data_IF_051454931298
#
_entry.id   IF_051454931298
#
_cell.length_a   1.000
_cell.length_b   1.000
_cell.length_c   1.000
_cell.angle_alpha   90.00
_cell.angle_beta   90.00
_cell.angle_gamma   90.00
#
_symmetry.space_group_name_H-M   'P 1'
#
loop_
_entity.id
_entity.type
_entity.pdbx_description
1 polymer ?
#
# COMPACT_ATOMS: atom_id res chain seq x y z
N UNK A 1 -4.40 10.19 11.51
CA UNK A 1 -5.21 10.16 12.04
C UNK A 1 -4.87 9.29 13.71
N UNK A 2 -4.54 9.66 14.43
CA UNK A 2 -4.24 8.86 15.58
C UNK A 2 -5.30 7.81 16.46
N UNK A 3 -5.07 6.57 15.57
CA UNK A 3 -5.88 5.26 15.64
C UNK A 3 -5.61 4.94 16.81
N UNK A 4 -6.27 5.38 17.98
CA UNK A 4 -6.17 4.98 19.31
C UNK A 4 -5.14 3.78 20.30
N UNK A 5 -4.64 4.97 20.87
CA UNK A 5 -3.48 4.64 21.98
C UNK A 5 -5.04 4.23 23.57
N UNK A 6 -5.21 3.23 23.19
CA UNK A 6 -5.87 2.37 24.11
C UNK A 6 -5.64 3.20 25.46
N UNK A 7 -6.65 2.72 26.48
CA UNK A 7 -7.16 3.27 27.86
C UNK A 7 -5.64 2.22 28.45
N UNK A 8 -5.14 2.65 29.41
CA UNK A 8 -4.11 1.92 30.32
C UNK A 8 -4.32 0.74 30.81
N UNK A 9 -6.21 0.92 31.07
CA UNK A 9 -6.90 -0.62 31.17
C UNK A 9 -7.24 -1.27 30.20
N UNK A 10 -7.44 -0.79 28.81
CA UNK A 10 -7.55 -1.55 28.08
C UNK A 10 -6.01 -2.44 27.34
N UNK A 11 -5.20 -1.74 27.92
CA UNK A 11 -3.71 -2.45 27.62
C UNK A 11 -3.10 -3.60 28.86
N UNK A 12 -3.45 -3.02 30.25
CA UNK A 12 -3.78 -4.24 31.19
C UNK A 12 -4.72 -5.41 30.79
N UNK A 13 -6.28 -4.77 30.11
CA UNK A 13 -6.72 -5.73 29.97
C UNK A 13 -6.53 -7.46 28.92
N UNK A 14 -5.56 -6.60 27.58
CA UNK A 14 -5.01 -7.15 26.51
C UNK A 14 -3.96 -8.10 27.55
N UNK A 15 -3.00 -7.18 27.74
CA UNK A 15 -2.01 -8.16 28.51
C UNK A 15 -2.46 -9.39 29.22
N UNK A 16 -3.36 -9.21 30.30
CA UNK A 16 -3.75 -10.41 30.95
C UNK A 16 -4.65 -11.62 30.35
N UNK A 17 -5.46 -10.84 29.13
CA UNK A 17 -6.16 -11.68 28.44
C UNK A 17 -4.79 -12.47 27.52
N UNK A 18 -4.27 -11.99 27.44
CA UNK A 18 -2.66 -12.66 26.47
C UNK A 18 -1.91 -14.08 27.28
N UNK A 19 -1.86 -13.33 28.73
CA UNK A 19 -1.38 -14.37 29.64
C UNK A 19 -2.17 -15.75 29.97
N UNK A 20 -3.58 -15.69 29.78
CA UNK A 20 -4.79 -16.41 29.85
C UNK A 20 -4.32 -17.45 28.48
N UNK A 21 -4.43 -16.51 27.17
CA UNK A 21 -4.33 -16.87 26.20
C UNK A 21 -2.88 -18.25 25.94
N UNK A 22 -1.49 -17.61 26.59
CA UNK A 22 -0.85 -18.46 26.63
C UNK A 22 -0.33 -19.68 27.28
N UNK A 23 -1.60 -19.50 28.83
CA UNK A 23 -1.78 -20.63 29.81
C UNK A 23 -2.75 -21.54 28.95
N UNK A 24 -3.64 -21.35 28.24
CA UNK A 24 -4.89 -22.32 27.85
C UNK A 24 -3.89 -23.14 26.55
N UNK A 25 -2.75 -22.56 25.83
CA UNK A 25 -1.92 -23.10 24.72
C UNK A 25 -1.11 -23.94 25.47
N UNK A 26 -0.60 -23.77 26.78
CA UNK A 26 0.65 -24.13 27.34
C UNK A 26 -0.32 -25.66 27.95
N UNK A 27 -1.29 -25.73 27.98
CA UNK A 27 -2.64 -26.72 28.82
C UNK A 27 -2.78 -27.55 27.95
N UNK A 28 -2.93 -26.95 26.61
CA UNK A 28 -3.47 -27.75 24.85
C UNK A 28 -2.16 -28.63 24.82
N UNK A 29 -0.46 -27.72 24.70
CA UNK A 29 0.92 -28.65 24.40
C UNK A 29 0.85 -29.69 25.58
N UNK A 30 0.15 -29.71 26.80
CA UNK A 30 0.88 -30.95 27.56
C UNK A 30 -0.61 -31.83 27.76
N UNK A 31 -1.81 -31.66 27.25
CA UNK A 31 -2.64 -32.51 26.61
C UNK A 31 -2.07 -33.72 25.65
N UNK A 32 -1.64 -32.68 24.55
CA UNK A 32 -0.73 -33.22 23.30
C UNK A 32 -0.03 -34.64 23.97
N UNK A 33 1.21 -33.82 24.57
CA UNK A 33 2.04 -35.00 25.18
C UNK A 33 1.87 -35.84 25.45
N UNK A 34 0.38 -35.85 26.24
CA UNK A 34 -0.24 -37.29 27.22
C UNK A 34 -1.06 -38.18 25.76
N UNK A 35 -1.48 -37.41 25.03
CA UNK A 35 -2.65 -37.57 23.88
C UNK A 35 -1.71 -39.44 23.45
N UNK A 36 -2.81 -39.71 22.74
CA UNK A 36 -1.70 -40.86 21.45
C UNK A 36 -1.25 -40.68 20.44
N UNK A 37 -1.38 -39.31 20.07
CA UNK A 37 -0.44 -38.60 19.03
C UNK A 37 0.15 -37.30 19.95
N UNK A 38 1.40 -37.92 20.35
CA UNK A 38 2.34 -36.67 21.07
C UNK A 38 3.04 -36.00 20.40
N UNK A 39 3.21 -36.37 18.38
CA UNK A 39 3.92 -35.65 17.63
C UNK A 39 3.34 -34.69 17.15
N UNK A 40 1.49 -34.84 17.35
CA UNK A 40 0.77 -33.54 16.86
C UNK A 40 1.41 -32.32 16.44
N UNK A 41 1.16 -31.81 15.82
CA UNK A 41 1.91 -30.20 15.86
C UNK A 41 0.84 -29.13 16.27
N UNK A 42 0.93 -28.69 16.97
CA UNK A 42 0.37 -27.22 17.69
C UNK A 42 0.31 -25.73 17.20
N UNK A 43 -0.17 -25.08 15.97
CA UNK A 43 0.03 -24.24 16.18
C UNK A 43 -0.81 -23.09 16.21
N UNK A 44 -0.73 -21.74 16.29
CA UNK A 44 -1.66 -20.34 16.76
C UNK A 44 -1.83 -19.57 15.52
N UNK A 45 -3.18 -19.12 14.97
CA UNK A 45 -3.21 -18.38 14.39
C UNK A 45 -3.42 -16.56 15.10
N UNK A 46 -2.48 -15.92 14.76
CA UNK A 46 -2.42 -14.58 15.31
C UNK A 46 -2.60 -13.54 13.94
N UNK A 47 -3.82 -12.32 14.24
CA UNK A 47 -4.02 -11.59 13.50
C UNK A 47 -2.70 -10.20 13.63
N UNK A 48 -2.93 -9.41 12.50
CA UNK A 48 -1.90 -8.47 12.73
C UNK A 48 -2.01 -7.27 13.79
N UNK A 49 -0.36 -7.22 14.19
CA UNK A 49 -0.72 -5.97 15.22
C UNK A 49 -1.31 -4.54 15.26
N UNK A 50 -2.20 -4.43 14.32
CA UNK A 50 -3.19 -3.62 14.18
C UNK A 50 -4.20 -3.88 14.89
N UNK A 51 -4.70 -5.05 15.01
CA UNK A 51 -5.44 -5.31 15.81
C UNK A 51 -5.40 -5.34 17.29
N UNK A 52 -5.16 -4.03 17.91
CA UNK A 52 -5.10 -3.62 19.50
C UNK A 52 -5.73 -4.33 20.34
N UNK A 53 -7.13 -4.57 20.16
CA UNK A 53 -8.05 -5.49 20.79
C UNK A 53 -8.01 -6.90 21.48
N UNK A 54 -7.51 -7.71 20.53
CA UNK A 54 -6.55 -8.91 21.14
C UNK A 54 -5.55 -9.28 21.44
N UNK A 55 -5.69 -9.89 22.57
CA UNK A 55 -4.45 -10.58 23.22
C UNK A 55 -4.00 -11.43 22.63
N UNK A 56 -2.83 -11.14 21.83
CA UNK A 56 -1.52 -11.98 20.52
C UNK A 56 -0.71 -11.76 20.39
N UNK A 57 0.24 -11.35 21.77
CA UNK A 57 1.51 -11.47 21.42
C UNK A 57 2.09 -13.11 21.66
N UNK A 58 2.07 -13.56 20.46
CA UNK A 58 3.20 -14.81 20.21
C UNK A 58 4.22 -14.80 21.25
N UNK A 59 4.76 -14.07 22.03
CA UNK A 59 6.35 -13.82 22.91
C UNK A 59 5.79 -14.57 23.99
N UNK A 60 4.37 -15.01 24.40
CA UNK A 60 4.07 -15.62 25.75
C UNK A 60 3.79 -16.76 25.74
N UNK A 61 3.96 -17.38 24.30
CA UNK A 61 3.31 -18.92 24.22
C UNK A 61 4.53 -19.32 23.27
N UNK A 62 5.42 -18.79 22.84
CA UNK A 62 6.14 -19.29 21.68
C UNK A 62 6.57 -20.87 21.52
N UNK A 63 7.25 -20.90 23.18
CA UNK A 63 8.02 -22.20 23.72
C UNK A 63 6.67 -22.91 23.73
N UNK A 64 5.84 -23.19 23.48
CA UNK A 64 4.26 -23.95 23.46
C UNK A 64 3.78 -24.83 22.58
N UNK A 65 4.33 -23.96 21.02
CA UNK A 65 4.10 -23.94 19.67
C UNK A 65 4.80 -24.60 19.04
N UNK A 66 4.67 -25.29 17.50
CA UNK A 66 5.21 -25.88 16.66
C UNK A 66 5.48 -24.46 15.56
N UNK A 67 4.60 -23.80 15.27
CA UNK A 67 4.11 -23.13 14.47
C UNK A 67 3.61 -21.64 14.63
N UNK A 68 3.59 -20.39 14.38
CA UNK A 68 2.70 -19.84 14.05
C UNK A 68 2.39 -19.10 13.09
N UNK A 69 1.08 -18.67 12.87
CA UNK A 69 0.37 -18.53 11.40
C UNK A 69 0.01 -17.45 11.70
N UNK A 70 0.99 -16.18 10.73
CA UNK A 70 -0.09 -14.50 11.05
C UNK A 70 -0.50 -14.71 9.86
N UNK A 71 -1.99 -14.04 9.95
CA UNK A 71 -3.09 -13.81 9.02
C UNK A 71 -2.95 -12.40 8.26
N UNK A 72 -2.34 -12.39 7.05
CA UNK A 72 -2.01 -11.41 6.54
C UNK A 72 -2.93 -10.49 5.73
N UNK A 73 -3.16 -9.65 6.52
CA UNK A 73 -4.61 -8.90 6.19
C UNK A 73 -3.83 -7.07 5.02
N UNK A 74 -3.27 -7.75 4.58
CA UNK A 74 -2.73 -6.06 4.12
C UNK A 74 -3.88 -5.53 3.50
N UNK A 75 -4.66 -5.86 2.28
CA UNK A 75 -5.73 -5.10 1.48
C UNK A 75 -6.50 -4.91 2.75
N UNK A 76 -7.35 -5.50 3.36
CA UNK A 76 -8.39 -5.11 4.43
C UNK A 76 -7.88 -3.43 5.15
N UNK A 77 -6.48 -3.83 5.16
CA UNK A 77 -5.67 -2.53 5.98
C UNK A 77 -5.27 -1.25 5.40
N UNK A 78 -5.78 -1.06 4.08
CA UNK A 78 -5.43 -0.47 2.85
C UNK A 78 -3.72 -0.58 2.85
N UNK A 79 -2.93 -1.20 3.09
CA UNK A 79 -1.36 -1.47 3.23
C UNK A 79 -1.17 -1.80 1.66
N UNK A 80 0.44 -1.60 1.69
CA UNK A 80 0.71 -2.29 0.35
C UNK A 80 0.96 -3.72 0.68
N UNK A 81 0.98 -4.53 -0.70
CA UNK A 81 2.05 -6.14 -0.11
C UNK A 81 2.94 -6.18 -0.15
N UNK A 82 3.49 -5.16 -0.19
CA UNK A 82 5.13 -5.71 0.86
C UNK A 82 5.21 -5.03 2.41
N UNK A 83 3.96 -5.44 3.06
CA UNK A 83 3.68 -5.06 4.46
C UNK A 83 3.62 -6.31 4.71
N UNK A 84 3.38 -7.69 3.91
CA UNK A 84 3.47 -8.83 4.20
C UNK A 84 4.88 -9.39 4.38
N UNK A 85 5.98 -9.10 3.54
CA UNK A 85 7.04 -9.63 3.56
C UNK A 85 8.46 -8.70 3.70
N UNK A 86 7.89 -7.38 4.03
CA UNK A 86 9.67 -6.47 4.33
C UNK A 86 9.59 -7.21 5.15
N UNK A 87 11.25 -7.00 5.45
CA UNK A 87 12.07 -6.85 6.74
C UNK A 87 12.57 -5.74 7.27
N UNK A 88 11.58 -4.74 6.93
CA UNK A 88 11.83 -2.84 8.23
C UNK A 88 10.62 -3.29 8.81
N UNK A 89 9.68 -3.53 8.20
CA UNK A 89 8.07 -3.34 8.93
C UNK A 89 7.23 -4.37 8.89
N UNK A 90 5.83 -4.49 8.94
CA UNK A 90 4.96 -5.41 8.50
C UNK A 90 5.09 -6.76 9.24
N UNK A 91 3.84 -8.11 8.99
CA UNK A 91 3.40 -8.49 9.43
C UNK A 91 4.35 -9.78 9.97
N UNK A 92 5.24 -10.14 8.97
CA UNK A 92 6.44 -11.26 8.71
C UNK A 92 7.36 -10.96 9.83
N UNK A 93 7.58 -9.60 9.68
CA UNK A 93 9.00 -8.66 10.46
C UNK A 93 8.85 -8.61 12.05
N UNK A 94 7.18 -8.12 12.08
CA UNK A 94 6.61 -8.13 14.13
C UNK A 94 6.57 -9.52 14.38
N UNK A 95 6.34 -10.92 13.73
CA UNK A 95 6.21 -11.96 14.04
C UNK A 95 7.50 -12.48 13.96
N UNK A 96 8.57 -12.36 13.36
CA UNK A 96 9.67 -13.06 13.82
C UNK A 96 10.11 -12.06 14.81
N UNK A 97 10.48 -11.01 15.05
CA UNK A 97 10.66 -10.32 16.34
C UNK A 97 10.53 -10.85 18.05
N UNK A 98 8.97 -11.65 17.68
CA UNK A 98 8.57 -11.38 18.57
C UNK A 98 8.78 -13.30 18.80
N UNK A 99 9.30 -14.19 18.07
CA UNK A 99 9.78 -15.54 18.06
C UNK A 99 11.01 -15.26 17.70
N UNK A 100 11.69 -14.34 18.03
CA UNK A 100 13.47 -14.45 18.40
C UNK A 100 13.70 -15.37 19.08
N UNK A 101 15.22 -16.33 18.62
CA UNK A 101 15.67 -17.24 19.69
C UNK A 101 14.62 -18.13 20.21
N UNK A 102 13.72 -18.29 19.50
CA UNK A 102 12.87 -20.16 19.24
C UNK A 102 12.88 -20.50 18.05
N UNK A 103 12.44 -22.20 18.00
CA UNK A 103 12.58 -23.03 17.00
C UNK A 103 11.06 -22.80 16.37
N UNK A 104 10.57 -21.55 16.56
CA UNK A 104 8.87 -21.63 16.17
C UNK A 104 9.33 -21.50 14.64
N UNK A 105 7.99 -22.41 13.73
CA UNK A 105 7.86 -22.02 12.59
C UNK A 105 7.37 -20.58 11.86
N UNK A 106 7.05 -19.86 11.44
CA UNK A 106 6.09 -19.33 10.74
C UNK A 106 5.63 -19.67 9.46
N UNK A 107 4.43 -20.07 9.25
CA UNK A 107 3.36 -20.21 8.45
C UNK A 107 2.63 -18.98 7.86
N UNK A 108 3.34 -18.14 7.13
CA UNK A 108 2.43 -16.63 6.61
C UNK A 108 0.97 -17.70 5.92
N UNK A 109 -0.05 -16.67 6.41
CA UNK A 109 -1.47 -17.20 5.99
C UNK A 109 -2.42 -16.09 5.36
N UNK A 110 -2.40 -16.54 3.93
CA UNK A 110 -2.56 -15.50 3.09
C UNK A 110 -4.00 -15.39 2.87
N UNK A 111 -4.66 -14.29 2.69
CA UNK A 111 -6.35 -14.18 1.94
C UNK A 111 -6.33 -15.25 0.82
N UNK A 112 -7.63 -14.92 0.57
CA UNK A 112 -7.92 -15.92 -0.76
C UNK A 112 -7.94 -14.87 -1.87
N UNK A 113 -8.46 -13.44 -0.86
CA UNK A 113 -9.27 -12.60 -2.19
C UNK A 113 -8.11 -11.77 -3.00
N UNK A 114 -6.87 -12.30 -3.44
CA UNK A 114 -6.13 -11.27 -4.09
C UNK A 114 -6.05 -11.50 -5.51
N UNK A 115 -5.37 -10.68 -6.04
CA UNK A 115 -5.08 -10.87 -7.53
C UNK A 115 -3.78 -11.59 -7.67
N UNK A 116 -3.54 -12.24 -9.11
CA UNK A 116 -3.07 -13.45 -8.82
C UNK A 116 -1.28 -12.50 -9.18
N UNK A 117 -1.29 -11.55 -9.72
CA UNK A 117 0.32 -10.60 -9.67
C UNK A 117 0.48 -10.22 -8.11
N UNK A 118 -0.45 -9.82 -7.19
CA UNK A 118 -0.44 -9.33 -5.60
C UNK A 118 0.42 -10.95 -5.26
N UNK A 119 0.01 -12.09 -5.47
CA UNK A 119 0.45 -13.29 -4.65
C UNK A 119 1.65 -13.63 -5.20
N UNK A 120 1.97 -13.72 -6.51
CA UNK A 120 3.14 -13.64 -7.00
C UNK A 120 4.04 -12.89 -6.22
N UNK A 121 4.03 -11.84 -6.15
CA UNK A 121 4.37 -10.69 -5.69
C UNK A 121 4.95 -10.85 -4.32
N UNK A 122 4.00 -11.54 -3.39
CA UNK A 122 4.38 -12.10 -1.70
C UNK A 122 4.86 -13.25 -1.61
N UNK A 123 4.28 -13.65 -2.58
CA UNK A 123 5.03 -15.01 -2.95
C UNK A 123 6.71 -14.91 -2.94
N UNK A 124 7.17 -14.15 -3.94
CA UNK A 124 8.69 -14.00 -4.32
C UNK A 124 9.12 -13.44 -3.08
N UNK A 125 8.41 -12.20 -2.44
CA UNK A 125 8.73 -11.43 -1.16
C UNK A 125 8.99 -12.40 0.35
N UNK A 126 8.07 -13.18 0.23
CA UNK A 126 8.30 -14.49 1.35
C UNK A 126 9.93 -15.04 1.11
N UNK A 127 9.81 -15.53 -0.39
CA UNK A 127 10.92 -16.54 -0.49
C UNK A 127 12.30 -15.27 -0.45
N UNK A 128 12.51 -14.57 -0.85
CA UNK A 128 13.36 -13.37 -0.54
C UNK A 128 13.96 -13.23 0.57
N UNK A 129 12.52 -12.98 1.31
CA UNK A 129 13.13 -12.04 2.56
C UNK A 129 12.91 -12.91 3.84
N UNK A 130 12.37 -13.69 3.78
CA UNK A 130 11.57 -14.99 4.08
C UNK A 130 12.21 -16.31 4.62
N UNK A 131 13.56 -16.84 3.82
CA UNK A 131 13.70 -18.04 3.54
C UNK A 131 13.15 -19.40 3.94
N UNK A 132 13.26 -19.13 5.79
CA UNK A 132 12.76 -19.98 6.41
C UNK A 132 11.39 -20.51 6.53
N UNK A 133 10.52 -19.40 6.35
CA UNK A 133 8.94 -19.56 5.61
C UNK A 133 8.68 -20.91 4.98
N UNK A 134 8.67 -21.99 5.01
CA UNK A 134 8.53 -23.23 4.39
C UNK A 134 7.16 -23.79 3.90
N UNK A 135 6.29 -23.22 4.76
CA UNK A 135 4.73 -23.80 4.30
C UNK A 135 4.14 -22.13 4.42
N UNK A 136 2.65 -22.16 3.46
CA UNK A 136 2.09 -21.55 3.79
C UNK A 136 0.50 -21.80 4.22
N UNK A 137 0.22 -21.42 4.70
CA UNK A 137 -1.84 -21.33 5.20
C UNK A 137 -2.54 -20.79 4.07
N UNK A 138 -3.78 -20.51 4.32
CA UNK A 138 -4.74 -19.81 3.27
C UNK A 138 -6.21 -19.54 4.53
N UNK A 139 -6.71 -18.65 4.41
CA UNK A 139 -8.03 -18.23 5.25
C UNK A 139 -9.00 -17.55 4.38
N UNK A 140 -10.09 -18.18 4.52
CA UNK A 140 -11.50 -17.38 3.56
C UNK A 140 -12.41 -16.59 4.96
N UNK A 141 -13.51 -16.41 4.83
CA UNK A 141 -15.00 -16.30 5.60
C UNK A 141 -15.84 -17.04 4.61
N UNK A 142 -15.80 -17.66 5.75
CA UNK A 142 -17.50 -18.87 5.40
C UNK A 142 -16.96 -19.80 5.11
N UNK A 143 -17.75 -20.69 4.05
CA UNK A 143 -17.32 -21.58 3.17
C UNK A 143 -16.69 -21.81 2.12
N UNK A 144 -15.44 -22.58 1.98
CA UNK A 144 -14.47 -22.84 0.80
C UNK A 144 -15.00 -23.34 -0.37
N UNK A 145 -15.48 -22.42 -1.39
CA UNK A 145 -16.08 -23.12 -3.03
C UNK A 145 -14.95 -24.37 -2.93
N UNK A 146 -15.28 -24.84 -3.81
CA UNK A 146 -14.12 -26.17 -4.51
C UNK A 146 -13.16 -25.28 -5.79
N UNK A 147 -13.79 -24.45 -6.37
CA UNK A 147 -13.18 -23.54 -7.64
C UNK A 147 -11.98 -22.80 -6.18
N UNK A 148 -12.00 -21.99 -5.52
CA UNK A 148 -11.21 -21.32 -4.51
C UNK A 148 -9.97 -22.57 -4.13
N UNK A 149 -10.45 -23.52 -3.40
CA UNK A 149 -9.53 -24.76 -3.14
C UNK A 149 -8.67 -25.25 -3.86
N UNK A 150 -8.82 -24.57 -5.63
CA UNK A 150 -8.24 -25.23 -6.94
C UNK A 150 -7.44 -24.15 -6.95
N UNK A 151 -7.98 -22.77 -7.44
CA UNK A 151 -7.09 -22.00 -7.12
C UNK A 151 -5.67 -21.82 -6.25
N UNK A 152 -5.91 -22.30 -5.07
CA UNK A 152 -5.07 -22.74 -3.84
C UNK A 152 -3.84 -23.42 -4.63
N UNK A 153 -4.85 -24.71 -5.12
CA UNK A 153 -3.71 -26.38 -5.29
C UNK A 153 -2.33 -25.29 -6.99
N UNK A 154 -3.20 -24.67 -7.90
CA UNK A 154 -2.47 -24.13 -9.05
C UNK A 154 -1.11 -22.92 -8.30
N UNK A 155 -1.36 -22.11 -7.22
CA UNK A 155 -0.43 -21.68 -6.12
C UNK A 155 0.91 -21.98 -5.99
N UNK A 156 0.82 -23.58 -5.85
CA UNK A 156 2.06 -24.28 -5.57
C UNK A 156 3.43 -23.99 -6.30
N UNK A 157 3.23 -23.60 -7.17
CA UNK A 157 4.67 -23.36 -7.89
C UNK A 157 4.96 -22.01 -8.13
N UNK A 158 4.24 -21.06 -7.64
CA UNK A 158 4.51 -19.24 -7.52
C UNK A 158 6.02 -19.21 -7.14
N UNK A 159 6.42 -17.89 -7.33
CA UNK A 159 6.32 -16.86 -8.83
C UNK A 159 6.10 -17.78 -10.05
N UNK A 160 5.63 -18.44 -10.78
CA UNK A 160 5.92 -18.94 -11.97
C UNK A 160 7.06 -18.48 -12.83
N UNK A 161 8.18 -19.11 -13.48
CA UNK A 161 9.13 -19.22 -13.81
C UNK A 161 9.19 -18.04 -15.12
N UNK A 162 7.91 -17.58 -15.76
CA UNK A 162 7.75 -16.49 -16.31
C UNK A 162 7.34 -15.82 -16.37
N UNK A 163 6.34 -15.35 -14.76
CA UNK A 163 6.18 -14.66 -14.33
C UNK A 163 7.41 -13.80 -14.09
N UNK A 164 7.45 -12.04 -14.38
CA UNK A 164 8.17 -11.53 -14.13
C UNK A 164 7.20 -10.26 -13.30
N UNK A 165 7.71 -10.01 -11.90
CA UNK A 165 6.87 -8.90 -11.30
C UNK A 165 6.80 -7.62 -12.00
N UNK A 166 5.39 -6.80 -11.76
CA UNK A 166 5.01 -5.97 -12.50
C UNK A 166 6.20 -4.97 -12.18
N UNK A 167 7.39 -5.10 -12.84
CA UNK A 167 8.06 -4.12 -13.02
C UNK A 167 7.54 -2.83 -13.47
N UNK A 168 8.11 -1.48 -12.44
CA UNK A 168 8.23 -0.08 -12.64
C UNK A 168 8.56 -0.06 -14.27
N UNK A 169 7.77 0.25 -15.02
CA UNK A 169 7.97 0.36 -16.27
C UNK A 169 7.48 1.20 -17.03
N UNK A 170 7.79 2.42 -18.22
CA UNK A 170 6.61 3.03 -19.14
C UNK A 170 6.13 1.99 -19.33
N UNK A 171 4.96 2.50 -20.10
CA UNK A 171 3.98 1.68 -20.96
C UNK A 171 3.63 2.32 -22.41
N UNK A 172 3.29 2.43 -23.36
CA UNK A 172 3.25 2.87 -24.62
C UNK A 172 1.38 3.42 -24.81
N UNK A 173 1.07 4.41 -24.39
CA UNK A 173 0.11 5.74 -24.81
C UNK A 173 0.45 6.46 -25.12
N UNK A 174 -0.60 6.70 -26.22
CA UNK A 174 -0.87 8.01 -27.54
C UNK A 174 -0.37 9.57 -26.29
N UNK A 175 0.03 9.95 -26.07
CA UNK A 175 0.06 11.01 -25.01
C UNK A 175 0.84 12.28 -26.08
N UNK A 176 0.75 13.69 -25.55
CA UNK A 176 1.23 14.65 -26.02
C UNK A 176 3.05 14.28 -25.97
N UNK A 177 3.62 15.19 -27.06
CA UNK A 177 5.23 15.05 -27.11
C UNK A 177 5.89 15.36 -25.84
N UNK A 178 6.77 14.62 -25.22
CA UNK A 178 6.91 14.20 -23.94
C UNK A 178 6.63 13.91 -22.70
N UNK A 179 5.77 13.53 -22.83
CA UNK A 179 4.63 13.09 -21.75
C UNK A 179 5.11 11.09 -22.16
N UNK A 180 5.06 10.60 -20.93
CA UNK A 180 5.11 9.47 -20.66
C UNK A 180 4.23 8.60 -19.81
N UNK A 181 4.09 7.75 -19.89
CA UNK A 181 3.06 6.85 -18.85
C UNK A 181 3.66 5.73 -18.09
N UNK A 182 3.58 5.44 -16.65
CA UNK A 182 4.19 4.14 -16.38
C UNK A 182 3.82 3.68 -14.60
N UNK A 183 3.67 2.52 -14.43
CA UNK A 183 2.77 2.09 -13.06
C UNK A 183 4.32 2.29 -12.42
N UNK A 184 3.74 2.85 -11.04
CA UNK A 184 4.75 2.94 -10.03
C UNK A 184 3.96 1.76 -9.02
N UNK A 185 5.18 1.14 -8.37
CA UNK A 185 4.33 0.17 -7.36
C UNK A 185 3.86 -1.56 -7.51
N UNK A 186 3.64 -1.59 -8.88
CA UNK A 186 2.50 -2.59 -9.33
C UNK A 186 1.56 -2.05 -9.68
N UNK A 187 0.27 -2.86 -10.40
CA UNK A 187 -0.94 -2.54 -10.46
C UNK A 187 -1.55 -1.97 -11.84
N UNK A 188 -2.23 -2.85 -12.73
CA UNK A 188 -2.23 -1.93 -13.86
C UNK A 188 -3.13 -0.35 -14.03
N UNK A 189 -2.47 0.64 -14.28
CA UNK A 189 -3.39 1.81 -15.12
C UNK A 189 -3.74 1.96 -16.37
N UNK A 190 -4.16 2.88 -17.11
CA UNK A 190 -4.22 3.31 -18.37
C UNK A 190 -4.09 4.86 -18.46
N UNK A 191 -4.02 5.20 -19.58
CA UNK A 191 -4.16 6.39 -19.41
C UNK A 191 -4.66 6.83 -20.94
N UNK A 192 -5.41 7.53 -21.57
CA UNK A 192 -5.84 8.35 -22.88
C UNK A 192 -5.84 9.72 -22.84
N UNK A 193 -5.18 10.46 -23.62
CA UNK A 193 -5.06 11.45 -24.15
C UNK A 193 -6.49 11.83 -25.09
N UNK A 194 -7.32 12.61 -25.24
CA UNK A 194 -7.93 13.24 -26.28
C UNK A 194 -7.35 14.63 -26.28
N UNK A 195 -6.82 14.82 -27.65
CA UNK A 195 -5.95 16.63 -28.63
C UNK A 195 -7.16 17.66 -28.29
N UNK A 196 -8.33 16.66 -29.08
CA UNK A 196 -9.45 18.02 -29.12
C UNK A 196 -9.84 18.65 -27.89
N UNK A 197 -9.99 17.63 -26.77
CA UNK A 197 -10.29 18.33 -25.81
C UNK A 197 -9.40 18.88 -24.74
N UNK A 198 -7.99 18.71 -25.24
CA UNK A 198 -6.89 18.93 -24.42
C UNK A 198 -6.69 17.73 -22.75
N UNK A 199 -7.65 16.74 -22.31
CA UNK A 199 -7.82 15.87 -21.81
C UNK A 199 -7.24 14.82 -21.28
N UNK A 200 -6.82 14.21 -20.29
CA UNK A 200 -6.21 13.18 -19.79
C UNK A 200 -7.61 12.42 -19.40
N UNK A 201 -7.32 10.45 -19.24
CA UNK A 201 -8.54 10.25 -18.65
C UNK A 201 -7.66 9.53 -18.25
N UNK A 202 -7.67 8.98 -16.88
CA UNK A 202 -6.74 7.87 -16.32
C UNK A 202 -7.90 6.66 -15.48
N UNK A 203 -7.77 5.89 -15.23
CA UNK A 203 -8.36 4.68 -14.62
C UNK A 203 -6.85 3.37 -13.84
N UNK A 204 -7.23 3.15 -12.79
CA UNK A 204 -6.34 2.35 -11.80
C UNK A 204 -6.56 1.25 -10.49
N UNK A 205 -6.03 0.20 -10.84
CA UNK A 205 -6.32 -0.72 -9.67
C UNK A 205 -5.23 -0.83 -9.02
N UNK A 206 -4.61 0.63 -8.41
CA UNK A 206 -3.15 0.82 -7.80
C UNK A 206 -4.14 1.08 -6.03
N UNK A 207 -3.26 0.37 -5.02
CA UNK A 207 -3.55 0.66 -3.72
C UNK A 207 -3.68 2.32 -3.36
N UNK A 208 -2.09 2.77 -3.20
CA UNK A 208 -2.09 3.75 -2.59
C UNK A 208 -0.61 4.97 -2.85
N UNK A 209 -0.75 6.10 -2.94
CA UNK A 209 0.30 7.06 -2.47
C UNK A 209 0.15 7.35 -0.94
N UNK A 210 1.23 6.00 -0.46
CA UNK A 210 1.43 6.24 0.88
C UNK A 210 2.36 5.35 1.46
N UNK A 211 2.73 5.71 2.99
CA UNK A 211 3.57 5.10 3.30
C UNK A 211 5.10 5.16 3.01
N UNK A 212 6.00 3.77 2.35
CA UNK A 212 7.15 3.67 2.18
C UNK A 212 7.29 3.41 0.68
N UNK A 213 6.08 3.31 -0.07
CA UNK A 213 5.96 2.70 -1.53
C UNK A 213 4.78 3.28 -2.08
N UNK A 214 5.12 3.93 -3.17
CA UNK A 214 3.84 4.31 -3.45
C UNK A 214 3.18 3.37 -4.57
N UNK A 215 1.96 3.21 -4.96
CA UNK A 215 1.45 2.18 -5.69
C UNK A 215 0.56 3.19 -7.18
N UNK A 216 0.48 3.43 -8.27
CA UNK A 216 0.14 4.51 -8.84
C UNK A 216 0.19 4.07 -10.21
N UNK A 217 -0.53 4.93 -11.32
CA UNK A 217 -0.41 5.04 -12.54
C UNK A 217 -0.37 6.84 -12.67
N UNK A 218 1.11 6.57 -12.71
CA UNK A 218 1.75 7.78 -13.37
C UNK A 218 1.85 8.68 -14.64
N UNK A 219 2.20 9.61 -14.97
CA UNK A 219 1.72 10.28 -16.90
C UNK A 219 2.37 11.52 -16.32
N UNK A 220 3.60 11.58 -17.58
CA UNK A 220 5.07 12.33 -16.48
C UNK A 220 5.89 13.13 -17.64
N UNK A 221 6.71 13.97 -17.03
CA UNK A 221 7.35 14.83 -17.47
C UNK A 221 8.96 14.81 -17.04
N UNK A 222 9.94 14.39 -17.26
CA UNK A 222 11.55 14.64 -16.66
C UNK A 222 11.36 16.34 -16.95
N UNK A 223 11.83 16.97 -15.53
CA UNK A 223 12.54 18.46 -15.42
C UNK A 223 13.15 18.60 -14.74
N UNK A 224 14.18 20.23 -14.76
CA UNK A 224 15.42 20.18 -14.09
C UNK A 224 15.41 21.53 -13.30
N UNK A 225 15.35 21.66 -12.07
CA UNK A 225 15.23 22.50 -11.35
C UNK A 225 13.97 23.21 -10.85
N UNK A 226 13.79 24.44 -10.87
CA UNK A 226 12.23 25.04 -10.43
C UNK A 226 10.71 24.45 -11.28
N UNK A 227 10.15 24.15 -10.86
CA UNK A 227 8.77 24.02 -11.70
C UNK A 227 7.63 24.13 -11.17
N UNK A 228 6.62 24.01 -11.78
CA UNK A 228 5.37 24.34 -11.73
C UNK A 228 4.07 23.43 -12.83
N UNK A 229 3.81 22.73 -12.30
CA UNK A 229 2.30 22.37 -12.83
C UNK A 229 1.53 22.45 -12.12
N UNK A 230 -0.41 23.04 -12.97
CA UNK A 230 -1.44 23.02 -12.83
C UNK A 230 -2.06 22.54 -13.70
N UNK A 231 -3.21 21.86 -13.00
CA UNK A 231 -4.42 21.09 -13.59
C UNK A 231 -5.40 21.66 -13.15
N UNK A 232 -6.28 20.93 -14.44
CA UNK A 232 -8.11 20.88 -13.50
C UNK A 232 -8.77 19.99 -13.77
N UNK A 233 -8.89 19.10 -12.29
CA UNK A 233 -9.56 17.67 -11.83
C UNK A 233 -11.05 18.04 -12.59
N UNK A 234 -11.60 17.66 -13.44
CA UNK A 234 -12.98 17.60 -14.19
C UNK A 234 -14.04 16.36 -13.20
N UNK A 235 -13.24 15.35 -13.28
CA UNK A 235 -14.00 14.28 -12.58
C UNK A 235 -13.29 13.66 -11.95
N UNK A 236 -13.61 12.47 -10.54
CA UNK A 236 -13.56 11.30 -10.19
C UNK A 236 -14.30 10.10 -9.91
N UNK A 237 -14.70 10.30 -11.47
CA UNK A 237 -16.06 9.28 -11.86
C UNK A 237 -15.72 7.26 -10.79
N UNK A 238 -16.41 6.90 -10.32
CA UNK A 238 -16.36 5.90 -9.54
C UNK A 238 -15.30 5.08 -9.10
N UNK A 239 -14.69 6.18 -8.45
CA UNK A 239 -13.15 6.14 -7.67
C UNK A 239 -13.82 5.91 -6.58
N UNK A 240 -13.19 4.89 -5.72
CA UNK A 240 -12.93 5.00 -4.25
C UNK A 240 -13.16 6.32 -3.38
N UNK A 241 -13.52 6.44 -2.30
CA UNK A 241 -13.72 7.70 -1.40
C UNK A 241 -12.26 7.95 -1.11
N UNK A 242 -11.56 7.07 -1.25
CA UNK A 242 -9.94 7.68 -0.41
C UNK A 242 -8.82 7.34 -1.72
N UNK A 243 -9.44 6.97 -2.87
CA UNK A 243 -8.59 7.06 -4.21
C UNK A 243 -8.32 8.88 -4.31
N UNK A 244 -6.72 8.70 -4.90
CA UNK A 244 -6.07 9.82 -4.81
C UNK A 244 -5.37 10.29 -6.50
N UNK A 245 -6.03 11.40 -6.65
CA UNK A 245 -6.45 11.99 -8.43
C UNK A 245 -5.64 13.62 -7.97
N UNK A 246 -4.18 13.58 -8.90
CA UNK A 246 -4.24 14.74 -8.80
C UNK A 246 -2.42 15.16 -9.22
N UNK A 247 -1.88 15.95 -8.70
CA UNK A 247 -0.20 16.11 -9.56
C UNK A 247 0.61 16.46 -8.36
N UNK A 248 2.12 15.62 -9.12
CA UNK A 248 2.47 15.16 -8.46
C UNK A 248 4.26 15.73 -9.14
N UNK A 249 5.51 16.15 -7.93
CA UNK A 249 6.59 16.06 -8.51
C UNK A 249 7.42 15.46 -7.38
N UNK A 250 8.17 13.97 -8.10
CA UNK A 250 9.13 12.99 -7.49
C UNK A 250 10.84 12.68 -7.54
N UNK A 251 11.36 12.43 -7.02
CA UNK A 251 12.60 12.50 -7.11
C UNK A 251 13.16 11.69 -8.36
N UNK A 252 12.84 10.56 -8.63
CA UNK A 252 13.17 9.37 -9.09
C UNK A 252 11.83 8.36 -9.58
N UNK A 253 11.71 7.54 -10.39
CA UNK A 253 10.47 6.51 -10.74
C UNK A 253 10.64 5.45 -10.26
N UNK A 254 11.24 5.55 -9.03
CA UNK A 254 11.22 4.34 -8.15
C UNK A 254 9.98 4.51 -6.76
N UNK A 255 9.02 3.05 -6.64
CA UNK A 255 8.08 3.51 -5.67
C UNK A 255 8.39 4.16 -4.35
N UNK A 256 9.51 3.92 -4.02
CA UNK A 256 9.99 4.89 -3.05
C UNK A 256 10.67 6.25 -2.86
N UNK A 257 10.25 6.91 -3.83
CA UNK A 257 11.15 8.25 -4.08
C UNK A 257 10.35 8.92 -2.94
N UNK A 258 11.58 10.12 -2.73
CA UNK A 258 10.70 10.84 -2.46
C UNK A 258 9.87 12.02 -3.28
N UNK A 259 8.89 12.45 -2.85
CA UNK A 259 7.78 13.19 -3.61
C UNK A 259 7.14 14.29 -2.91
N UNK A 260 6.47 15.40 -3.67
CA UNK A 260 5.37 16.23 -2.78
C UNK A 260 4.16 15.88 -4.05
N UNK A 261 2.97 16.42 -3.54
CA UNK A 261 1.54 15.96 -4.42
C UNK A 261 0.84 16.93 -3.91
N UNK A 262 -0.60 16.95 -4.78
CA UNK A 262 -1.31 17.99 -4.65
C UNK A 262 -2.33 16.85 -4.97
N UNK A 263 -3.61 16.17 -4.51
CA UNK A 263 -4.28 15.42 -4.76
C UNK A 263 -5.81 15.46 -4.38
N UNK A 264 -7.17 15.37 -4.79
CA UNK A 264 -8.35 14.86 -4.69
C UNK A 264 -8.57 13.71 -4.30
N UNK A 265 -9.00 13.40 -3.06
CA UNK A 265 -9.81 12.67 -3.34
C UNK A 265 -11.48 12.54 -2.91
N UNK A 266 -12.33 11.72 -3.41
CA UNK A 266 -13.52 11.90 -4.13
C UNK A 266 -14.25 12.31 -2.87
N UNK A 267 -14.16 11.52 -1.77
CA UNK A 267 -14.44 12.29 -0.06
C UNK A 267 -13.90 12.52 0.77
N UNK A 268 -12.74 12.48 0.56
CA UNK A 268 -12.33 13.15 1.88
C UNK A 268 -11.35 14.25 1.29
N UNK A 269 -11.92 14.94 0.42
CA UNK A 269 -11.10 16.77 0.25
C UNK A 269 -10.07 16.40 -0.29
N UNK A 270 -9.37 17.62 -0.06
CA UNK A 270 -7.72 17.59 -1.25
C UNK A 270 -6.89 17.84 -0.14
N UNK A 271 -5.14 16.89 -0.60
CA UNK A 271 -4.70 16.64 0.22
C UNK A 271 -3.44 16.80 -0.42
N UNK A 272 -2.52 17.72 0.56
CA UNK A 272 -1.22 18.16 -0.17
C UNK A 272 -0.11 17.12 1.05
N UNK A 273 0.92 15.92 0.15
CA UNK A 273 1.44 15.06 0.70
C UNK A 273 2.87 14.89 0.00
N UNK A 274 3.51 14.70 0.79
CA UNK A 274 4.68 14.68 0.74
C UNK A 274 6.08 13.55 1.91
N UNK A 275 7.03 12.58 0.94
CA UNK A 275 7.34 11.51 1.44
C UNK A 275 9.13 12.48 1.33
N UNK A 276 9.76 13.11 2.26
CA UNK A 276 10.61 13.38 2.78
C UNK A 276 12.53 13.06 2.40
N UNK A 277 12.44 11.45 2.95
CA UNK A 277 13.34 10.18 2.37
C UNK A 277 12.80 9.09 1.84
N UNK A 278 13.88 8.66 0.89
CA UNK A 278 13.67 7.54 -0.07
C UNK A 278 13.18 6.58 1.17
N UNK A 279 12.70 5.88 0.48
CA UNK A 279 11.56 4.72 1.39
C UNK A 279 11.41 5.25 3.21
N UNK A 280 11.31 6.17 3.52
CA UNK A 280 10.47 7.41 4.43
C UNK A 280 8.80 7.35 4.34
N UNK A 281 8.08 7.41 5.71
CA UNK A 281 6.86 7.58 5.60
C UNK A 281 6.55 9.17 5.06
N UNK A 282 5.54 8.64 4.43
CA UNK A 282 4.09 9.78 3.81
C UNK A 282 3.94 11.03 5.20
N UNK A 283 3.31 11.95 4.43
CA UNK A 283 3.00 13.12 5.69
C UNK A 283 2.31 13.73 4.78
N UNK A 284 1.24 13.84 5.34
CA UNK A 284 -0.27 15.02 4.77
C UNK A 284 -0.41 16.03 5.40
N UNK A 285 -0.93 17.09 4.70
CA UNK A 285 -1.62 17.99 4.96
C UNK A 285 -2.79 18.42 4.43
N UNK A 286 -4.56 18.38 4.79
CA UNK A 286 -5.82 18.12 3.98
C UNK A 286 -5.95 19.81 3.69
N UNK A 287 -7.14 20.36 2.95
CA UNK A 287 -8.10 21.21 2.84
C UNK A 287 -9.16 20.85 1.96
N UNK A 288 -10.08 21.67 2.13
CA UNK A 288 -11.50 21.36 1.63
C UNK A 288 -10.87 21.50 0.61
N UNK A 289 -11.73 20.77 -0.72
CA UNK A 289 -11.62 20.85 -1.92
C UNK A 289 -12.61 19.76 -2.95
N UNK A 290 -13.24 20.07 -3.56
CA UNK A 290 -13.10 18.44 -4.59
C UNK A 290 -13.50 19.02 -5.96
N UNK A 291 -13.24 17.65 -6.69
CA UNK A 291 -13.52 17.82 -8.23
C UNK A 291 -15.42 18.74 -8.31
N UNK A 292 -14.99 19.19 -9.74
CA UNK A 292 -14.37 19.86 -10.39
C UNK A 292 -13.43 20.76 -9.33
N UNK A 293 -12.20 20.42 -9.82
CA UNK A 293 -11.02 21.44 -8.96
C UNK A 293 -9.89 22.12 -9.58
N UNK A 294 -9.53 23.51 -9.39
CA UNK A 294 -7.93 22.91 -9.98
C UNK A 294 -6.78 22.74 -8.91
N UNK A 295 -5.87 22.21 -9.52
CA UNK A 295 -4.43 21.77 -8.11
C UNK A 295 -3.26 22.89 -8.83
N UNK A 296 -2.26 22.69 -7.69
CA UNK A 296 -1.25 23.79 -8.47
C UNK A 296 -0.50 23.07 -8.01
N UNK A 297 1.01 22.52 -8.46
CA UNK A 297 2.48 22.21 -7.12
C UNK A 297 3.26 22.77 -7.95
N UNK A 298 3.76 23.63 -7.06
CA UNK A 298 5.29 24.43 -7.28
C UNK A 298 6.10 23.96 -6.50
N UNK A 299 7.86 23.57 -7.06
CA UNK A 299 9.21 23.46 -6.53
C UNK A 299 9.80 24.90 -7.05
N UNK A 300 10.22 25.48 -6.04
CA UNK A 300 11.56 26.46 -5.63
C UNK A 300 12.57 26.06 -5.27
N UNK A 301 13.78 25.80 -6.18
CA UNK A 301 14.95 24.99 -5.19
C UNK A 301 14.55 23.74 -4.46
N UNK A 302 14.16 23.61 -3.30
CA UNK A 302 13.51 22.11 -2.08
C UNK A 302 12.61 22.85 -1.93
N UNK A 303 11.71 24.14 -2.16
CA UNK A 303 10.76 23.82 -1.50
C UNK A 303 9.58 23.50 -2.34
N UNK A 304 8.43 22.66 -1.80
CA UNK A 304 7.07 22.32 -2.24
C UNK A 304 5.96 23.34 -1.53
N UNK A 305 4.88 24.03 -2.70
CA UNK A 305 3.97 24.34 -2.29
C UNK A 305 2.61 23.92 -3.01
N UNK A 306 1.64 23.15 -2.22
CA UNK A 306 0.39 22.54 -3.18
C UNK A 306 -0.22 24.01 -2.71
N UNK A 307 -1.20 23.92 -3.93
CA UNK A 307 -2.43 24.93 -3.83
C UNK A 307 -3.62 24.58 -4.25
N UNK A 308 -5.19 24.82 -3.86
CA UNK A 308 -6.14 24.44 -4.63
C UNK A 308 -7.06 25.78 -4.92
N UNK A 309 -7.87 25.67 -6.48
CA UNK A 309 -8.66 26.85 -6.88
C UNK A 309 -10.00 26.23 -7.26
N UNK A 310 -10.65 26.84 -6.96
CA UNK A 310 -12.17 26.89 -7.45
C UNK A 310 -12.32 27.50 -8.95
N UNK A 311 -11.48 28.10 -9.06
CA UNK A 311 -11.60 29.04 -11.10
C UNK A 311 -10.40 29.32 -11.52
N UNK A 312 -9.19 28.77 -10.88
CA UNK A 312 -7.41 28.52 -11.58
C UNK A 312 -7.04 29.82 -11.57
N UNK A 313 -7.40 30.79 -10.52
CA UNK A 313 -7.12 32.30 -10.53
C UNK A 313 -6.92 32.63 -9.18
N UNK A 314 -7.72 32.42 -8.27
CA UNK A 314 -7.43 32.64 -6.62
C UNK A 314 -7.51 31.49 -5.98
N UNK A 315 -6.05 31.23 -5.91
CA UNK A 315 -5.02 30.14 -4.89
C UNK A 315 -5.41 29.88 -3.54
N UNK A 316 -5.72 28.97 -3.31
CA UNK A 316 -5.58 28.79 -1.72
C UNK A 316 -4.76 27.50 -1.15
N UNK A 317 -3.50 28.35 -0.32
CA UNK A 317 -2.10 26.92 -0.31
C UNK A 317 -2.80 26.39 0.83
N UNK A 318 -2.84 24.55 0.69
CA UNK A 318 -3.25 23.95 1.06
C UNK A 318 -1.62 23.45 2.04
N UNK A 319 -0.64 23.46 1.68
CA UNK A 319 0.61 23.29 2.47
C UNK A 319 2.18 23.86 1.72
N UNK A 320 3.02 23.96 2.62
CA UNK A 320 4.40 23.60 1.78
C UNK A 320 5.63 22.92 2.72
N UNK A 321 6.44 22.71 2.11
CA UNK A 321 7.00 21.96 2.25
C UNK A 321 8.78 22.05 1.98
N UNK A 322 10.07 21.46 2.78
CA UNK A 322 11.38 21.70 2.05
C UNK A 322 12.00 20.01 2.35
N UNK A 323 12.12 19.86 0.79
CA UNK A 323 12.03 18.35 0.35
C UNK A 323 13.53 18.57 -0.11
N UNK A 324 14.34 17.69 0.02
CA UNK A 324 15.96 17.89 -0.71
C UNK A 324 15.91 16.82 -1.42
N UNK A 325 15.84 17.72 -2.87
CA UNK A 325 15.28 16.59 -3.94
C UNK A 325 16.74 17.25 -4.99
N UNK A 326 17.13 15.99 -6.18
CA UNK A 326 18.01 16.10 -7.07
C UNK A 326 17.64 17.81 -8.03
N UNK A 327 18.60 17.71 -8.79
CA UNK A 327 18.28 18.89 -10.22
C UNK A 327 17.26 18.32 -10.74
N UNK A 328 17.58 17.28 -11.18
CA UNK A 328 16.27 16.50 -12.37
C UNK A 328 15.30 15.57 -11.16
N UNK A 329 14.09 15.93 -11.99
CA UNK A 329 13.08 15.05 -11.09
C UNK A 329 11.75 15.14 -12.71
N UNK A 330 10.60 14.51 -11.45
CA UNK A 330 9.47 13.91 -12.99
C UNK A 330 8.42 14.61 -12.21
N UNK A 331 7.96 15.45 -13.18
CA UNK A 331 6.70 16.54 -12.46
C UNK A 331 5.21 15.61 -13.58
N UNK A 332 4.22 15.47 -12.93
CA UNK A 332 3.23 15.02 -13.92
C UNK A 332 1.54 14.63 -13.12
N UNK A 333 0.98 14.17 -13.37
CA UNK A 333 -0.51 14.00 -13.08
C UNK A 333 -0.50 11.91 -12.40
N UNK A 334 -0.84 12.14 -11.46
CA UNK A 334 -0.93 10.77 -10.55
C UNK A 334 -2.08 10.62 -10.57
N UNK A 335 -2.31 8.95 -10.57
CA UNK A 335 -3.68 8.31 -9.99
C UNK A 335 -3.45 7.16 -9.35
N UNK A 336 -3.72 6.79 -7.75
CA UNK A 336 -3.91 5.63 -6.82
C UNK A 336 -5.73 5.71 -6.72
N UNK A 337 -6.26 4.25 -6.87
CA UNK A 337 -7.15 4.30 -6.76
C UNK A 337 -7.66 2.44 -6.05
N UNK A 338 -7.78 2.04 -4.67
CA UNK A 338 -7.84 1.16 -4.39
C UNK A 338 -9.26 0.38 -5.01
N UNK A 339 -10.42 1.11 -5.20
CA UNK A 339 -11.46 0.86 -5.63
C UNK A 339 -11.47 -0.32 -6.83
N UNK A 340 -12.61 -1.64 -6.56
CA UNK A 340 -12.28 -2.24 -7.63
C UNK A 340 -13.28 -2.55 -9.03
N UNK A 341 -13.84 -1.09 -9.30
CA UNK A 341 -14.87 -0.66 -10.68
C UNK A 341 -14.05 -0.14 -11.49
N UNK A 342 -13.57 -1.33 -12.45
CA UNK A 342 -12.80 -1.48 -13.45
C UNK A 342 -13.91 -0.01 -14.78
N UNK A 343 -14.63 0.60 -14.29
CA UNK A 343 -14.97 1.57 -14.89
C UNK A 343 -14.37 2.84 -14.09
N UNK A 344 -13.58 2.95 -13.57
CA UNK A 344 -13.24 4.25 -12.74
C UNK A 344 -12.54 5.16 -13.33
N UNK A 345 -12.78 6.27 -13.31
CA UNK A 345 -11.89 7.16 -14.37
C UNK A 345 -11.95 8.99 -13.67
N UNK A 346 -10.41 9.03 -13.40
CA UNK A 346 -10.09 10.09 -13.09
C UNK A 346 -9.68 10.84 -14.53
N UNK A 347 -11.03 12.40 -14.51
CA UNK A 347 -10.29 13.07 -15.90
C UNK A 347 -9.73 14.58 -15.66
N UNK A 348 -8.26 14.78 -16.10
CA UNK A 348 -7.45 15.71 -15.87
C UNK A 348 -7.56 16.84 -17.29
N UNK A 349 -8.34 18.16 -17.17
CA UNK A 349 -8.32 19.05 -18.10
C UNK A 349 -6.73 20.49 -18.21
N UNK A 350 -7.02 20.81 -18.74
CA UNK A 350 -5.69 22.23 -18.71
C UNK A 350 -4.84 21.78 -17.52
N UNK A 351 -3.98 20.61 -18.31
CA UNK A 351 -2.92 19.97 -17.59
C UNK A 351 -1.52 21.01 -18.01
N UNK A 352 -0.81 21.66 -17.07
CA UNK A 352 0.04 22.89 -17.73
C UNK A 352 1.53 22.09 -17.32
N UNK A 353 2.46 22.54 -17.44
CA UNK A 353 4.02 22.24 -16.91
C UNK A 353 5.12 23.99 -17.12
N UNK A 354 5.17 24.49 -16.32
CA UNK A 354 6.43 25.40 -16.87
C UNK A 354 7.52 25.63 -15.78
N UNK A 355 8.70 25.16 -16.76
CA UNK A 355 10.04 25.02 -15.94
C UNK A 355 10.80 26.19 -16.29
#
# INVERSE_FOLDING_TARGET
MEKGRGSTQRQQWNEWRTDQIGQYVGDIRQDISRSSNPDMQLGVYILPPEFTEVGQNVAKFKDSIDFVAPMAYFDDWEFNSDWVYSTAYGILKDTSDRISSSQVEIVATLDNDWTDDQYQEIYQGIRENYPGVKRLSFFSYGTWPEAELAKIDERTTWPTPDWTPPGEHDYPAQLPTGWKARNIGSMPGNVVYNSSKKQFTMSSTSTDIWGKADQMNFVYQPVKGDAEIIVQMRSTERMDGWAKAGVMIRESLGHDAKHADMMITPENGATFQYRKETAGSSVDQTTDASAPSWLKLNRKGNTFTGAVSSDGKRWTKAGTVQISMNRQVYIGIALSNPGDDAKNKAVFGNVKITN
#
